data_IF_393025334326
#
_entry.id   IF_393025334326
#
_cell.length_a   1.000
_cell.length_b   1.000
_cell.length_c   1.000
_cell.angle_alpha   90.00
_cell.angle_beta   90.00
_cell.angle_gamma   90.00
#
_symmetry.space_group_name_H-M   'P 1'
#
loop_
_entity.id
_entity.type
_entity.pdbx_description
1 polymer ?
#
# COMPACT_ATOMS: atom_id res chain seq x y z
N UNK A 1 30.02 -20.10 21.62
CA UNK A 1 29.17 -18.37 21.92
C UNK A 1 28.56 -18.39 20.50
N UNK A 2 27.55 -18.80 20.38
CA UNK A 2 26.78 -18.38 19.20
C UNK A 2 26.23 -16.96 18.93
N UNK A 3 27.25 -16.58 17.98
CA UNK A 3 26.60 -15.02 17.47
C UNK A 3 25.28 -14.94 17.38
N UNK A 4 24.28 -14.83 17.85
CA UNK A 4 23.18 -13.90 17.22
C UNK A 4 23.29 -13.24 15.91
N UNK A 5 23.41 -13.94 14.87
CA UNK A 5 23.10 -12.79 13.54
C UNK A 5 22.24 -12.21 13.94
N UNK A 6 21.69 -11.14 14.39
CA UNK A 6 20.19 -10.67 14.27
C UNK A 6 20.32 -9.72 13.10
N UNK A 7 19.91 -10.67 12.31
CA UNK A 7 18.61 -10.41 11.10
C UNK A 7 17.30 -9.62 11.95
N UNK A 8 17.91 -8.53 12.19
CA UNK A 8 16.55 -7.39 12.00
C UNK A 8 15.86 -7.38 10.75
N UNK A 9 14.92 -8.15 10.55
CA UNK A 9 13.63 -7.86 9.52
C UNK A 9 13.53 -6.63 10.08
N UNK A 10 13.68 -6.03 8.93
CA UNK A 10 13.10 -4.22 9.17
C UNK A 10 11.52 -5.25 8.45
N UNK A 11 10.94 -4.98 9.73
CA UNK A 11 9.48 -5.36 9.18
C UNK A 11 9.18 -3.60 8.72
N UNK A 12 8.98 -3.43 7.63
CA UNK A 12 8.23 -2.39 7.52
C UNK A 12 6.60 -2.67 7.84
N UNK A 13 6.36 -1.85 8.63
CA UNK A 13 5.26 -1.91 8.41
C UNK A 13 4.52 -0.14 9.01
N UNK A 14 3.59 0.31 7.86
CA UNK A 14 3.01 1.14 8.06
C UNK A 14 2.08 0.89 9.11
N UNK A 15 1.66 1.79 10.09
CA UNK A 15 0.80 1.13 11.41
C UNK A 15 -0.59 1.94 10.29
N UNK A 16 -1.22 1.40 11.56
CA UNK A 16 -3.15 1.58 11.35
C UNK A 16 -3.41 3.10 11.00
N UNK A 17 -2.22 3.37 12.11
CA UNK A 17 -2.57 4.88 12.44
C UNK A 17 -2.26 6.06 11.54
N UNK A 18 -1.22 5.90 10.77
CA UNK A 18 -0.47 5.84 9.51
C UNK A 18 -1.20 6.13 8.49
N UNK A 19 -2.03 4.89 8.49
CA UNK A 19 -3.05 4.59 7.15
C UNK A 19 -4.04 5.65 7.16
N UNK A 20 -4.81 5.57 8.68
CA UNK A 20 -6.02 6.28 9.08
C UNK A 20 -5.83 8.00 8.96
N UNK A 21 -4.22 8.77 9.47
CA UNK A 21 -3.82 9.88 9.23
C UNK A 21 -4.12 10.26 7.77
N UNK A 22 -3.27 9.50 6.65
CA UNK A 22 -3.01 9.68 5.59
C UNK A 22 -4.42 9.65 4.37
N UNK A 23 -5.12 8.53 5.02
CA UNK A 23 -6.78 8.42 4.49
C UNK A 23 -7.14 9.80 4.59
N UNK A 24 -7.57 10.23 6.22
CA UNK A 24 -8.17 11.62 6.62
C UNK A 24 -7.58 12.74 5.86
N UNK A 25 -6.23 12.93 5.79
CA UNK A 25 -5.60 14.07 4.87
C UNK A 25 -6.05 13.70 3.38
N UNK A 26 -6.09 13.23 2.72
CA UNK A 26 -6.27 13.18 1.90
C UNK A 26 -7.95 13.71 1.24
N UNK A 27 -8.42 13.44 2.21
CA UNK A 27 -9.98 13.96 2.33
C UNK A 27 -10.95 12.72 1.05
N UNK A 28 -10.50 11.98 0.42
CA UNK A 28 -11.32 11.31 -0.57
C UNK A 28 -11.72 9.88 -0.26
N UNK A 29 -13.43 10.48 -0.97
CA UNK A 29 -14.21 9.13 0.14
C UNK A 29 -13.39 7.91 -1.13
N UNK A 30 -13.06 7.99 -2.03
CA UNK A 30 -12.78 7.13 -2.67
C UNK A 30 -10.93 6.51 -3.35
N UNK A 31 -10.04 6.05 -3.62
CA UNK A 31 -8.64 6.15 -3.72
C UNK A 31 -8.48 5.14 -4.15
N UNK A 32 -6.91 4.96 -5.02
CA UNK A 32 -5.99 3.73 -5.22
C UNK A 32 -4.97 4.01 -4.60
N UNK A 33 -4.01 2.78 -4.98
CA UNK A 33 -2.91 2.60 -4.24
C UNK A 33 -1.96 3.85 -4.55
N UNK A 34 -2.09 4.10 -6.23
CA UNK A 34 -1.57 5.56 -6.41
C UNK A 34 -1.99 6.69 -5.95
N UNK A 35 -2.78 6.84 -5.94
CA UNK A 35 -3.44 8.00 -4.84
C UNK A 35 -2.78 8.26 -3.48
N UNK A 36 -2.66 7.10 -2.81
CA UNK A 36 -2.04 7.02 -1.48
C UNK A 36 -0.72 6.89 -1.57
N UNK A 37 -0.14 6.56 -2.54
CA UNK A 37 1.64 6.65 -2.79
C UNK A 37 2.00 8.03 -2.87
N UNK A 38 1.24 8.68 -3.95
CA UNK A 38 1.08 10.14 -4.08
C UNK A 38 1.51 10.85 -2.80
N UNK A 39 0.41 10.79 -2.39
CA UNK A 39 0.19 11.70 -1.18
C UNK A 39 1.08 11.34 0.23
N UNK A 40 1.93 10.30 -0.21
CA UNK A 40 2.81 10.20 0.92
C UNK A 40 4.11 11.04 0.41
N UNK A 41 4.44 10.71 -0.55
CA UNK A 41 5.22 10.72 -1.93
C UNK A 41 5.24 12.29 -1.24
N UNK A 42 4.57 13.40 -1.54
CA UNK A 42 4.64 14.44 -1.25
C UNK A 42 4.48 15.52 -0.06
N UNK A 43 4.26 14.56 0.95
CA UNK A 43 3.51 15.35 2.28
C UNK A 43 4.15 14.40 3.33
N UNK A 44 4.63 13.10 3.39
CA UNK A 44 4.95 12.36 4.59
C UNK A 44 6.69 11.52 4.24
N UNK A 45 7.90 12.53 4.43
CA UNK A 45 9.13 12.36 4.08
C UNK A 45 9.47 11.18 4.40
N UNK A 46 9.25 10.93 5.96
CA UNK A 46 10.25 10.22 7.09
C UNK A 46 8.84 8.66 6.31
N UNK A 47 7.65 8.55 6.61
CA UNK A 47 7.27 7.27 5.92
C UNK A 47 7.88 7.04 4.56
N UNK A 48 7.77 8.01 3.26
CA UNK A 48 8.68 7.63 2.15
C UNK A 48 9.92 7.18 2.18
N UNK A 49 10.79 7.87 3.32
CA UNK A 49 12.23 7.11 3.71
C UNK A 49 12.12 5.98 4.46
N UNK A 50 10.91 5.60 5.39
CA UNK A 50 11.30 4.26 5.61
C UNK A 50 11.05 3.28 4.75
N UNK A 51 9.89 3.59 3.62
CA UNK A 51 9.59 2.50 2.48
C UNK A 51 10.87 2.39 1.88
N UNK A 52 10.81 3.23 1.09
CA UNK A 52 12.70 3.66 -0.11
C UNK A 52 13.46 2.73 0.96
N UNK A 53 13.98 2.75 1.88
CA UNK A 53 14.84 2.48 2.44
C UNK A 53 15.03 1.04 2.59
N UNK A 54 14.10 0.26 2.89
CA UNK A 54 13.45 -1.07 3.18
C UNK A 54 13.01 -1.95 1.82
N UNK A 55 13.07 -1.27 0.42
CA UNK A 55 12.93 -1.91 -0.61
C UNK A 55 14.51 -1.11 -1.77
N UNK A 56 15.06 -0.21 -1.52
CA UNK A 56 16.46 0.21 -2.05
C UNK A 56 17.09 -1.02 -1.64
N UNK A 57 17.19 -1.60 -0.91
CA UNK A 57 18.56 -2.63 0.02
C UNK A 57 18.10 -4.14 -0.66
N UNK A 58 17.27 -4.47 -1.67
CA UNK A 58 16.75 -5.66 -1.92
C UNK A 58 17.15 -5.72 -3.13
N UNK A 59 18.54 -6.49 -3.60
CA UNK A 59 18.70 -6.82 -4.93
C UNK A 59 18.17 -8.52 -4.85
N UNK A 60 17.40 -8.92 -4.12
CA UNK A 60 17.37 -10.36 -3.86
C UNK A 60 15.52 -10.53 -3.93
N UNK A 61 14.73 -9.40 -4.31
CA UNK A 61 13.36 -9.70 -4.45
C UNK A 61 12.94 -8.81 -5.74
N UNK A 62 13.11 -9.64 -6.59
CA UNK A 62 12.33 -9.25 -8.21
C UNK A 62 10.96 -9.40 -8.04
N UNK A 63 10.34 -8.61 -7.97
CA UNK A 63 8.78 -7.99 -7.97
C UNK A 63 8.17 -7.89 -6.95
N UNK A 64 8.46 -7.39 -5.72
CA UNK A 64 8.07 -7.05 -4.68
C UNK A 64 8.35 -5.15 -4.56
N UNK A 65 7.85 -4.45 -5.02
CA UNK A 65 7.70 -3.13 -5.19
C UNK A 65 6.84 -2.16 -4.05
N UNK A 66 7.37 -1.07 -3.55
CA UNK A 66 6.76 -0.44 -2.41
C UNK A 66 5.06 -0.56 -3.16
N UNK A 67 4.66 0.10 -4.11
CA UNK A 67 3.20 -0.26 -4.38
C UNK A 67 2.55 -1.19 -4.06
N UNK A 68 3.15 -2.64 -4.25
CA UNK A 68 2.56 -4.16 -4.15
C UNK A 68 2.91 -4.12 -2.74
N UNK A 69 3.26 -3.64 -1.85
CA UNK A 69 3.19 -3.46 -0.45
C UNK A 69 2.46 -2.74 0.21
N UNK A 70 2.54 -1.39 -0.42
CA UNK A 70 1.26 -0.60 0.52
C UNK A 70 -0.19 -1.35 -0.16
N UNK A 71 -0.64 -1.64 -1.52
CA UNK A 71 -1.61 -2.39 -1.95
C UNK A 71 -2.11 -3.53 -0.70
N UNK A 72 -1.13 -3.99 -0.58
CA UNK A 72 -1.62 -5.63 0.17
C UNK A 72 -1.63 -5.22 1.93
N UNK A 73 -1.26 -3.98 2.32
CA UNK A 73 -0.83 -3.33 3.42
C UNK A 73 -2.56 -2.75 3.62
N UNK A 74 -3.08 -2.42 3.04
CA UNK A 74 -4.38 -1.12 2.86
C UNK A 74 -5.28 -2.52 2.47
N UNK A 75 -5.09 -3.51 1.74
CA UNK A 75 -6.13 -4.99 1.29
C UNK A 75 -6.35 -5.15 2.84
N UNK A 76 -5.53 -5.71 3.91
CA UNK A 76 -4.95 -6.20 5.14
C UNK A 76 -5.57 -5.17 5.71
N UNK A 77 -5.62 -3.97 6.26
CA UNK A 77 -6.10 -3.06 7.20
C UNK A 77 -7.51 -2.70 6.43
N UNK A 78 -7.98 -3.20 5.32
CA UNK A 78 -9.46 -2.51 5.15
C UNK A 78 -10.32 -4.28 5.75
N UNK A 79 -9.53 -5.41 5.76
CA UNK A 79 -10.65 -6.20 6.44
C UNK A 79 -10.78 -6.50 7.93
N UNK A 80 -9.95 -5.56 8.61
CA UNK A 80 -10.02 -5.31 10.22
C UNK A 80 -11.26 -5.01 10.24
N UNK A 81 -11.83 -4.81 11.76
CA UNK A 81 -13.39 -4.40 12.21
C UNK A 81 -13.68 -3.23 12.30
N UNK A 82 -12.43 -2.22 12.99
CA UNK A 82 -12.42 -1.18 13.06
C UNK A 82 -11.19 -0.21 11.71
N UNK A 83 -11.54 -0.51 11.04
CA UNK A 83 -10.67 -0.04 9.55
C UNK A 83 -11.51 0.73 9.30
N UNK A 84 -11.48 2.63 8.57
CA UNK A 84 -12.14 3.22 8.19
C UNK A 84 -12.41 2.98 6.76
N UNK A 85 -12.11 1.81 6.08
CA UNK A 85 -12.21 0.97 4.60
C UNK A 85 -13.17 -0.29 4.70
N UNK A 86 -13.98 0.09 3.46
CA UNK A 86 -15.13 -0.93 3.10
C UNK A 86 -14.43 -2.06 2.89
N UNK A 87 -14.15 -3.27 3.26
CA UNK A 87 -13.64 -4.53 3.44
C UNK A 87 -13.53 -4.88 1.78
N UNK A 88 -12.11 -4.63 1.28
CA UNK A 88 -11.59 -5.07 0.40
C UNK A 88 -11.54 -6.83 -0.12
N UNK A 89 -11.93 -7.32 -1.70
CA UNK A 89 -12.49 -8.00 -1.38
C UNK A 89 -11.02 -8.59 -2.87
N UNK A 90 -10.86 -10.12 -2.91
CA UNK A 90 -9.85 -10.66 -4.18
C UNK A 90 -10.18 -9.73 -5.46
N UNK A 91 -9.06 -9.83 -6.29
CA UNK A 91 -9.43 -9.65 -7.68
C UNK A 91 -10.05 -11.05 -8.32
N UNK A 92 -10.01 -12.30 -8.28
CA UNK A 92 -11.05 -13.24 -8.36
C UNK A 92 -12.25 -13.51 -8.10
N UNK A 93 -12.54 -12.51 -6.80
CA UNK A 93 -14.12 -12.78 -6.36
C UNK A 93 -14.63 -11.43 -6.39
N UNK A 94 -14.28 -10.19 -7.15
CA UNK A 94 -14.33 -8.81 -7.34
C UNK A 94 -13.98 -7.94 -8.33
N UNK A 95 -13.36 -8.53 -9.49
CA UNK A 95 -12.60 -7.80 -10.24
C UNK A 95 -13.43 -6.15 -10.52
N UNK A 96 -14.84 -6.51 -10.55
CA UNK A 96 -15.53 -5.11 -10.79
C UNK A 96 -16.28 -4.28 -9.23
N UNK A 97 -15.74 -4.47 -8.46
CA UNK A 97 -15.79 -3.77 -7.09
C UNK A 97 -15.00 -3.32 -6.43
N UNK A 98 -13.66 -3.84 -6.65
CA UNK A 98 -12.52 -3.26 -5.53
C UNK A 98 -11.18 -3.08 -6.44
N UNK A 99 -11.79 -3.23 -7.69
CA UNK A 99 -10.77 -2.67 -9.13
C UNK A 99 -11.09 -2.05 -10.04
N UNK A 100 -9.93 -1.17 -10.59
CA UNK A 100 -10.37 -0.30 -12.04
C UNK A 100 -9.19 -0.88 -13.02
N UNK A 101 -9.77 -0.55 -14.24
CA UNK A 101 -8.57 -0.65 -15.06
C UNK A 101 -8.33 0.61 -15.35
N UNK A 102 -6.32 0.57 -15.67
CA UNK A 102 -5.67 2.06 -14.96
C UNK A 102 -5.23 2.51 -16.38
N UNK A 103 -5.02 3.67 -16.68
CA UNK A 103 -4.45 4.15 -18.01
C UNK A 103 -2.95 3.15 -18.16
N UNK A 104 -2.51 3.50 -20.01
CA UNK A 104 -1.13 3.27 -19.99
C UNK A 104 -0.43 3.74 -19.44
N UNK A 105 0.52 5.18 -18.92
CA UNK A 105 0.43 6.41 -17.84
C UNK A 105 0.93 5.08 -16.89
N UNK A 106 -0.67 5.12 -16.08
CA UNK A 106 -0.60 4.15 -14.53
C UNK A 106 -0.22 2.67 -14.24
N UNK A 107 -0.33 1.91 -16.14
CA UNK A 107 0.07 0.95 -15.92
C UNK A 107 1.85 0.90 -16.01
N UNK A 108 2.52 1.51 -16.98
CA UNK A 108 3.83 1.90 -16.77
C UNK A 108 4.74 2.14 -15.60
N UNK A 109 3.72 2.49 -14.31
CA UNK A 109 4.24 3.13 -12.88
C UNK A 109 3.92 1.45 -12.19
N UNK A 110 2.76 0.93 -12.14
CA UNK A 110 2.22 -0.20 -11.33
C UNK A 110 2.53 -1.28 -11.74
N UNK A 111 2.80 -1.81 -13.45
CA UNK A 111 2.98 -2.61 -14.12
C UNK A 111 2.02 -3.82 -14.21
N UNK A 112 1.24 -3.46 -13.69
CA UNK A 112 -0.69 -4.08 -13.95
C UNK A 112 -1.28 -3.12 -14.84
N UNK A 113 -2.41 -3.85 -15.35
CA UNK A 113 -3.92 -3.36 -16.25
C UNK A 113 -4.64 -3.20 -15.37
N UNK A 114 -5.10 -3.31 -13.65
CA UNK A 114 -6.05 -3.18 -13.23
C UNK A 114 -5.16 -2.60 -10.98
N UNK A 115 -5.90 -2.18 -11.12
CA UNK A 115 -5.69 -1.31 -9.44
C UNK A 115 -6.00 -1.61 -8.28
N UNK A 116 -5.84 -1.68 -7.47
CA UNK A 116 -7.19 -1.92 -6.10
C UNK A 116 -7.55 -0.16 -5.74
N UNK A 117 -8.65 -0.64 -5.60
CA UNK A 117 -9.53 0.35 -5.23
C UNK A 117 -10.22 0.45 -4.28
N UNK A 118 -9.87 1.27 -3.00
CA UNK A 118 -10.36 1.63 -1.52
C UNK A 118 -11.52 2.92 -1.24
N UNK A 119 -12.27 2.10 -1.03
CA UNK A 119 -13.44 3.16 -0.37
C UNK A 119 -13.13 3.53 0.92
N UNK A 120 -13.86 4.39 1.88
CA UNK A 120 -14.50 4.74 3.28
C UNK A 120 -15.29 3.97 3.15
N UNK A 121 -15.66 3.65 4.56
CA UNK A 121 -16.95 3.19 5.21
C UNK A 121 -18.26 4.47 5.64
N UNK A 122 -19.04 3.88 5.19
CA UNK A 122 -20.06 5.28 4.58
C UNK A 122 -20.72 5.21 6.75
#
# INVERSE_FOLDING_TARGET
MYKKNGNKDVKIQILNEEIELVINKMGLNKFTVLDFYDYIKDNEKDLLERLDSAFMNTESKKGYSPLNYISNRLVHYSRQNDSFLSPHVSYEKGKDKCFMKVSEKDKERFKSDYIAVFKLKD
#
